data_IF_967479026927
#
_entry.id   IF_967479026927
#
_cell.length_a   1.000
_cell.length_b   1.000
_cell.length_c   1.000
_cell.angle_alpha   90.00
_cell.angle_beta   90.00
_cell.angle_gamma   90.00
#
_symmetry.space_group_name_H-M   'P 1'
#
loop_
_entity.id
_entity.type
_entity.pdbx_description
1 polymer ?
#
# COMPACT_ATOMS: atom_id res chain seq x y z
N UNK A 1 -2.77 -19.96 -25.24
CA UNK A 1 -2.41 -19.97 -24.13
C UNK A 1 -2.41 -18.44 -23.15
N UNK A 2 -3.38 -17.44 -23.20
CA UNK A 2 -3.42 -16.06 -22.44
C UNK A 2 -3.06 -16.36 -21.34
N UNK A 3 -2.18 -16.22 -21.18
CA UNK A 3 -1.07 -15.80 -19.92
C UNK A 3 -2.37 -14.38 -19.14
N UNK A 4 -2.82 -15.04 -18.20
CA UNK A 4 -3.35 -13.79 -17.56
C UNK A 4 -2.82 -13.54 -16.43
N UNK A 5 -1.82 -12.22 -17.18
CA UNK A 5 -1.08 -11.58 -15.79
C UNK A 5 -1.88 -10.84 -15.09
N UNK A 6 -1.97 -11.19 -13.74
CA UNK A 6 -2.85 -10.66 -12.36
C UNK A 6 -1.94 -9.60 -12.53
N UNK A 7 -2.34 -8.29 -12.50
CA UNK A 7 -1.65 -6.90 -12.38
C UNK A 7 -0.58 -7.46 -10.86
N UNK A 8 -0.06 -6.96 -10.60
CA UNK A 8 1.07 -6.91 -9.75
C UNK A 8 0.31 -5.72 -8.48
N UNK A 9 -0.25 -6.09 -7.25
CA UNK A 9 -0.84 -4.72 -6.27
C UNK A 9 -0.02 -3.86 -6.69
N UNK A 10 -0.40 -1.93 -6.51
CA UNK A 10 0.71 -0.73 -6.70
C UNK A 10 1.48 -0.97 -5.58
N UNK A 11 1.41 -1.27 -4.45
CA UNK A 11 2.06 -1.18 -3.27
C UNK A 11 3.21 -1.99 -3.47
N UNK A 12 2.77 -3.43 -3.55
CA UNK A 12 3.40 -4.71 -3.59
C UNK A 12 5.02 -4.33 -4.50
N UNK A 13 5.20 -3.88 -5.33
CA UNK A 13 6.99 -3.90 -5.69
C UNK A 13 7.41 -3.33 -4.70
N UNK A 14 6.59 -1.92 -4.35
CA UNK A 14 7.53 -0.92 -3.38
C UNK A 14 8.19 -1.63 -1.95
N UNK A 15 7.06 -2.83 -1.28
CA UNK A 15 7.43 -3.33 -0.08
C UNK A 15 8.17 -4.32 -0.78
N UNK A 16 8.59 -4.92 -1.30
CA UNK A 16 9.42 -5.95 -1.92
C UNK A 16 11.05 -5.92 -2.51
N UNK A 17 10.45 -4.36 -3.04
CA UNK A 17 12.28 -3.36 -2.76
C UNK A 17 12.30 -3.15 -1.65
N UNK A 18 11.76 -2.67 -0.67
CA UNK A 18 12.03 -2.28 0.25
C UNK A 18 12.86 -3.27 1.18
N UNK A 19 11.94 -4.48 1.67
CA UNK A 19 12.24 -5.48 2.35
C UNK A 19 13.47 -6.04 1.71
N UNK A 20 13.92 -6.15 0.61
CA UNK A 20 15.14 -6.68 -0.18
C UNK A 20 16.00 -5.75 0.11
N UNK A 21 15.87 -4.12 0.23
CA UNK A 21 17.07 -3.45 1.33
C UNK A 21 17.28 -3.28 2.47
N UNK A 22 16.47 -3.91 3.17
CA UNK A 22 16.62 -4.28 4.50
C UNK A 22 16.88 -5.46 5.17
N UNK A 23 16.96 -6.32 4.42
CA UNK A 23 17.15 -7.81 4.32
C UNK A 23 16.16 -8.62 5.50
N UNK A 24 14.58 -8.05 4.84
CA UNK A 24 13.67 -8.50 5.78
C UNK A 24 13.24 -9.85 4.64
N UNK A 25 14.08 -11.17 5.45
CA UNK A 25 13.03 -12.14 4.94
C UNK A 25 11.38 -12.35 5.05
N UNK A 26 10.89 -12.36 5.89
CA UNK A 26 9.31 -11.80 6.00
C UNK A 26 8.14 -10.83 5.74
N UNK A 27 6.93 -10.82 5.47
CA UNK A 27 6.27 -9.80 5.73
C UNK A 27 6.16 -9.19 7.52
N UNK A 28 6.34 -9.86 8.05
CA UNK A 28 6.19 -10.09 9.70
C UNK A 28 7.54 -8.88 9.92
N UNK A 29 8.85 -9.10 9.67
CA UNK A 29 9.99 -8.87 9.86
C UNK A 29 9.62 -7.43 9.35
N UNK A 30 8.97 -7.11 8.12
CA UNK A 30 9.01 -5.57 7.47
C UNK A 30 7.83 -5.12 8.96
N UNK A 31 6.71 -6.13 8.71
CA UNK A 31 5.64 -5.08 9.87
C UNK A 31 6.13 -4.80 10.57
N UNK A 32 7.20 -4.87 11.67
CA UNK A 32 7.69 -4.83 12.79
C UNK A 32 8.83 -3.06 13.07
N UNK A 33 9.41 -3.25 11.28
CA UNK A 33 10.39 -2.32 11.26
C UNK A 33 9.31 -1.00 10.82
N UNK A 34 8.65 -1.42 10.10
CA UNK A 34 7.43 -0.30 9.46
C UNK A 34 6.69 0.02 10.67
N UNK A 35 6.67 -0.34 11.45
CA UNK A 35 5.39 -0.24 12.71
C UNK A 35 3.61 -0.31 12.33
N UNK A 36 3.72 -1.31 11.74
CA UNK A 36 2.38 -1.76 11.25
C UNK A 36 2.03 -3.05 11.47
N UNK A 37 0.65 -3.29 11.23
CA UNK A 37 0.53 -4.94 11.85
C UNK A 37 0.55 -5.54 10.64
N UNK A 38 1.17 -7.36 10.87
CA UNK A 38 1.30 -7.93 9.90
C UNK A 38 0.65 -8.29 8.60
N UNK A 39 -0.62 -8.54 9.14
CA UNK A 39 -1.94 -8.30 8.65
C UNK A 39 -1.77 -7.48 7.24
N UNK A 40 -1.63 -6.09 7.40
CA UNK A 40 -1.71 -4.76 7.14
C UNK A 40 -0.83 -4.87 5.46
N UNK A 41 0.48 -5.40 5.69
CA UNK A 41 1.19 -5.86 5.37
C UNK A 41 1.55 -6.90 4.06
N UNK A 42 0.56 -8.51 4.47
CA UNK A 42 0.36 -9.02 3.71
C UNK A 42 -0.88 -8.82 2.61
N UNK A 43 -2.14 -7.95 3.13
CA UNK A 43 -3.11 -7.68 2.55
C UNK A 43 -2.44 -6.64 1.29
N UNK A 44 -1.63 -5.84 1.60
CA UNK A 44 -0.86 -4.66 0.59
C UNK A 44 0.00 -5.48 -0.30
N UNK A 45 0.23 -6.53 0.51
CA UNK A 45 1.27 -7.29 -0.76
C UNK A 45 0.34 -8.20 -1.73
N UNK A 46 -0.66 -8.73 -1.40
CA UNK A 46 -2.02 -9.23 -2.35
C UNK A 46 -3.09 -8.59 -3.00
N UNK A 47 -3.31 -7.08 -2.46
CA UNK A 47 -4.08 -6.28 -3.15
C UNK A 47 -5.31 -6.03 -2.43
N UNK A 48 -5.60 -6.88 -1.42
CA UNK A 48 -7.40 -7.22 -0.79
C UNK A 48 -6.72 -7.97 1.01
N UNK A 49 -7.87 -7.94 1.48
CA UNK A 49 -7.89 -8.25 2.41
C UNK A 49 -8.36 -9.81 2.88
N UNK A 50 -8.32 -10.63 3.61
CA UNK A 50 -8.71 -11.87 4.14
C UNK A 50 -10.02 -12.70 3.19
N UNK A 51 -10.92 -11.40 3.29
CA UNK A 51 -12.34 -11.54 2.55
C UNK A 51 -12.19 -11.25 1.19
N UNK A 52 -11.25 -11.24 0.67
CA UNK A 52 -11.05 -10.64 -1.08
C UNK A 52 -11.70 -9.08 -1.23
N UNK A 53 -11.33 -8.42 -0.23
CA UNK A 53 -11.64 -6.51 -0.39
C UNK A 53 -10.79 -6.42 -0.70
N UNK A 54 -10.58 -4.91 -1.52
CA UNK A 54 -9.48 -4.31 -1.90
C UNK A 54 -8.72 -3.53 -0.39
N UNK A 55 -7.61 -3.41 0.02
CA UNK A 55 -7.55 -3.24 1.43
C UNK A 55 -7.16 -1.88 1.28
N UNK A 56 -7.88 -0.77 2.37
CA UNK A 56 -7.27 0.29 2.45
C UNK A 56 -6.57 0.79 3.53
N UNK A 57 -5.22 0.90 4.14
CA UNK A 57 -4.45 1.27 4.97
C UNK A 57 -5.42 2.38 6.01
N UNK A 58 -5.21 2.13 7.51
CA UNK A 58 -5.95 3.98 7.79
C UNK A 58 -5.08 4.23 7.44
N UNK A 59 -5.21 5.73 7.78
CA UNK A 59 -4.03 7.36 8.17
C UNK A 59 -2.70 7.01 8.74
N UNK A 60 -2.72 6.24 9.80
CA UNK A 60 -2.03 6.30 10.92
C UNK A 60 -1.14 5.34 10.00
N UNK A 61 -1.44 4.15 9.72
CA UNK A 61 -0.59 3.00 8.69
C UNK A 61 -0.20 3.56 7.74
N UNK A 62 -0.67 4.91 6.55
CA UNK A 62 -0.09 4.91 6.21
C UNK A 62 0.94 6.09 6.32
N UNK A 63 1.13 6.70 7.22
CA UNK A 63 2.12 7.48 7.43
C UNK A 63 3.44 6.62 7.90
N UNK A 64 3.26 5.85 9.27
CA UNK A 64 4.29 5.11 9.04
C UNK A 64 4.65 4.29 7.85
N UNK A 65 3.74 3.69 7.02
CA UNK A 65 4.63 2.89 5.46
C UNK A 65 4.88 4.32 4.96
N UNK A 66 4.64 5.68 4.76
CA UNK A 66 5.51 6.37 3.86
C UNK A 66 6.89 6.90 4.72
N UNK A 67 7.21 6.42 5.99
CA UNK A 67 8.50 6.49 6.65
C UNK A 67 9.51 5.27 6.44
N UNK A 68 8.91 4.07 6.15
CA UNK A 68 9.33 2.66 6.23
C UNK A 68 9.74 2.26 5.17
N UNK A 69 9.16 3.21 3.64
CA UNK A 69 8.82 2.93 2.48
C UNK A 69 9.77 4.22 1.40
N UNK A 70 10.25 5.23 2.86
CA UNK A 70 10.40 6.38 2.19
C UNK A 70 10.31 6.83 0.72
N UNK A 71 8.79 7.06 0.85
CA UNK A 71 7.95 7.55 -0.24
C UNK A 71 6.88 8.41 0.10
N UNK A 72 6.65 9.80 -0.03
CA UNK A 72 5.67 10.21 0.53
C UNK A 72 4.23 9.77 0.71
N UNK A 73 3.38 10.14 1.96
CA UNK A 73 2.18 9.66 2.28
C UNK A 73 1.29 9.63 0.99
N UNK A 74 1.62 10.68 0.50
CA UNK A 74 0.22 11.08 -0.61
C UNK A 74 0.70 10.59 -2.06
N UNK A 75 2.24 10.09 -2.06
CA UNK A 75 2.37 9.00 -3.08
C UNK A 75 1.52 7.45 -2.87
N UNK A 76 1.72 6.79 -2.08
CA UNK A 76 0.83 5.60 -1.37
C UNK A 76 -0.26 5.88 -1.73
N UNK A 77 -0.83 7.07 -1.05
CA UNK A 77 -2.43 7.51 -1.31
C UNK A 77 -2.97 7.62 -2.32
N UNK A 78 -2.21 7.94 -3.91
CA UNK A 78 -2.16 8.25 -5.56
C UNK A 78 -2.23 6.89 -5.89
N UNK A 79 -1.36 5.70 -5.13
CA UNK A 79 -1.03 4.48 -5.60
C UNK A 79 -2.21 3.37 -5.40
N UNK A 80 -2.80 3.59 -3.83
CA UNK A 80 -3.45 3.19 -3.62
C UNK A 80 -5.04 3.26 -4.05
N UNK A 81 -5.39 4.54 -4.54
CA UNK A 81 -6.39 4.99 -4.87
C UNK A 81 -6.52 5.89 -5.71
N UNK A 82 -6.34 5.91 -6.86
CA UNK A 82 -5.98 7.05 -8.16
C UNK A 82 -7.33 8.15 -7.87
N UNK A 83 -8.23 7.32 -7.80
CA UNK A 83 -9.64 8.37 -7.88
C UNK A 83 -9.91 9.22 -6.57
N UNK A 84 -8.93 8.92 -5.44
CA UNK A 84 -8.94 10.15 -4.22
C UNK A 84 -8.79 11.49 -4.58
N UNK A 85 -8.34 11.54 -5.51
CA UNK A 85 -8.23 13.36 -5.57
C UNK A 85 -9.18 13.52 -6.92
N UNK A 86 -9.54 12.48 -7.71
CA UNK A 86 -10.41 13.04 -8.65
C UNK A 86 -11.68 13.71 -8.21
N UNK A 87 -11.81 13.53 -6.96
CA UNK A 87 -12.93 14.12 -6.02
C UNK A 87 -12.97 15.88 -5.91
N UNK A 88 -13.67 16.10 -7.25
CA UNK A 88 -13.73 17.68 -7.56
C UNK A 88 -13.58 18.17 -6.77
N UNK A 89 -12.98 19.57 -7.11
CA UNK A 89 -12.76 20.54 -6.05
C UNK A 89 -14.10 20.77 -6.12
N UNK A 90 -14.61 21.07 -4.91
CA UNK A 90 -16.48 21.30 -4.51
C UNK A 90 -16.21 22.77 -4.77
N UNK A 91 -16.48 23.32 -6.25
CA UNK A 91 -16.55 24.65 -6.09
C UNK A 91 -18.08 24.99 -5.61
N UNK A 92 -17.93 25.69 -4.26
CA UNK A 92 -19.03 26.26 -3.51
C UNK A 92 -18.96 27.43 -4.22
N UNK A 93 -19.56 27.63 -5.93
CA UNK A 93 -19.64 28.82 -6.65
C UNK A 93 -21.03 29.03 -5.82
N UNK A 94 -21.69 30.02 -5.39
CA UNK A 94 -22.79 30.12 -4.22
C UNK A 94 -23.81 31.19 -5.30
#
# INVERSE_FOLDING_TARGET
>A
MTMHHTPTPPLAGLIEARMRQLNCATAEEFAQEADVSRYAVEALLRGHDAMGIEYTPSLHALVNLSHALRTPAHELLYMLCPDALSATVWTADA
#
